data_IF_064558474556
#
_entry.id   IF_064558474556
#
_cell.length_a   1.000
_cell.length_b   1.000
_cell.length_c   1.000
_cell.angle_alpha   90.00
_cell.angle_beta   90.00
_cell.angle_gamma   90.00
#
_symmetry.space_group_name_H-M   'P 1'
#
loop_
_entity.id
_entity.type
_entity.pdbx_description
1 polymer ?
#
# COMPACT_ATOMS: atom_id res chain seq x y z
N UNK A 1 -2.67 -4.59 19.23
CA UNK A 1 -2.54 -4.96 20.71
C UNK A 1 -1.24 -6.00 20.89
N UNK A 2 -1.62 -7.15 20.71
CA UNK A 2 -0.93 -8.36 20.67
C UNK A 2 0.84 -8.29 20.42
N UNK A 3 1.31 -7.54 19.42
CA UNK A 3 2.53 -6.94 19.05
C UNK A 3 3.39 -5.81 19.80
N UNK A 4 2.40 -4.88 20.58
CA UNK A 4 2.93 -4.01 21.33
C UNK A 4 3.05 -4.31 22.60
N UNK A 5 2.07 -5.14 23.00
CA UNK A 5 2.54 -5.98 24.40
C UNK A 5 3.18 -6.80 24.41
N UNK A 6 3.59 -7.29 23.20
CA UNK A 6 5.13 -8.27 23.25
C UNK A 6 6.18 -7.26 23.35
N UNK A 7 6.24 -6.47 22.80
CA UNK A 7 7.33 -5.45 22.62
C UNK A 7 7.66 -5.18 24.23
N UNK A 8 6.54 -4.44 24.62
CA UNK A 8 7.16 -4.19 26.56
C UNK A 8 7.27 -5.21 27.03
N UNK A 9 6.74 -6.73 27.01
CA UNK A 9 7.08 -7.88 27.38
C UNK A 9 8.28 -8.13 27.43
N UNK A 10 9.12 -8.69 26.26
CA UNK A 10 10.28 -8.44 25.95
C UNK A 10 11.60 -7.50 26.34
N UNK A 11 11.18 -5.97 26.36
CA UNK A 11 11.78 -4.88 26.21
C UNK A 11 12.09 -4.98 28.40
N UNK A 12 10.76 -5.81 28.81
CA UNK A 12 11.18 -5.65 30.34
C UNK A 12 12.19 -6.60 30.96
N UNK A 13 11.91 -7.83 29.70
CA UNK A 13 13.12 -8.90 30.44
C UNK A 13 14.41 -8.71 29.85
N UNK A 14 14.83 -7.92 28.88
CA UNK A 14 15.99 -7.50 28.69
C UNK A 14 16.23 -5.98 28.22
N UNK A 15 15.81 -5.21 29.59
CA UNK A 15 16.44 -4.00 30.34
C UNK A 15 17.76 -4.17 30.67
N UNK A 16 18.30 -3.43 30.24
CA UNK A 16 19.58 -2.85 31.37
C UNK A 16 20.04 -1.68 31.63
N UNK A 17 20.20 -1.47 32.93
CA UNK A 17 21.27 -0.42 33.00
C UNK A 17 21.89 0.85 32.59
N UNK A 18 22.18 0.25 31.72
CA UNK A 18 23.25 1.18 30.72
C UNK A 18 22.10 1.99 29.66
N UNK A 19 21.60 3.09 29.59
CA UNK A 19 20.69 4.28 28.43
C UNK A 19 21.28 3.89 27.29
N UNK A 20 22.44 3.72 26.97
CA UNK A 20 22.85 3.16 25.29
C UNK A 20 22.25 1.67 25.25
N UNK A 21 22.67 1.02 25.43
CA UNK A 21 22.16 -0.81 25.37
C UNK A 21 20.63 -0.46 25.60
N UNK A 22 19.81 0.19 26.65
CA UNK A 22 18.59 0.36 26.19
C UNK A 22 17.84 0.92 25.67
N UNK A 23 18.26 1.84 25.19
CA UNK A 23 18.30 2.23 23.58
C UNK A 23 18.17 1.64 22.55
N UNK A 24 19.50 0.60 22.06
CA UNK A 24 19.08 -0.33 21.12
C UNK A 24 18.60 -1.50 21.38
N UNK A 25 18.46 -1.62 22.62
CA UNK A 25 17.32 -2.99 22.70
C UNK A 25 15.65 -2.48 22.47
N UNK A 26 15.59 -1.33 22.85
CA UNK A 26 14.45 -1.00 22.42
C UNK A 26 13.87 -0.45 21.45
N UNK A 27 14.75 -0.14 20.28
CA UNK A 27 15.28 -0.06 18.59
C UNK A 27 14.82 -1.15 18.06
N UNK A 28 15.85 -2.32 18.58
CA UNK A 28 15.84 -3.41 17.88
C UNK A 28 14.33 -4.58 18.02
N UNK A 29 14.33 -4.18 19.39
CA UNK A 29 12.57 -5.08 19.83
C UNK A 29 11.73 -4.74 18.92
N UNK A 30 11.70 -3.07 18.81
CA UNK A 30 10.67 -2.53 18.30
C UNK A 30 10.49 -2.62 17.15
N UNK A 31 11.61 -2.08 16.03
CA UNK A 31 11.78 -2.29 14.52
C UNK A 31 11.96 -4.08 14.35
N UNK A 32 11.99 -4.88 14.93
CA UNK A 32 12.10 -6.45 14.96
C UNK A 32 10.61 -7.19 14.70
N UNK A 33 9.69 -6.25 15.80
CA UNK A 33 8.33 -6.67 16.00
C UNK A 33 7.54 -5.80 15.16
N UNK A 34 7.61 -4.73 14.13
CA UNK A 34 7.08 -3.80 13.18
C UNK A 34 7.50 -4.37 12.02
N UNK A 35 8.60 -5.77 11.97
CA UNK A 35 8.64 -5.62 10.55
C UNK A 35 7.84 -7.64 10.38
N UNK A 36 7.91 -7.96 11.79
CA UNK A 36 7.15 -9.52 11.61
C UNK A 36 5.88 -8.99 11.68
N UNK A 37 4.97 -7.85 12.56
CA UNK A 37 3.88 -7.45 11.98
C UNK A 37 3.36 -7.34 10.90
N UNK A 38 4.58 -6.78 9.99
CA UNK A 38 4.16 -6.10 8.43
C UNK A 38 4.64 -7.35 7.30
N UNK A 39 5.08 -8.57 8.18
CA UNK A 39 5.23 -9.70 7.02
C UNK A 39 4.57 -10.50 7.41
N UNK A 40 4.19 -11.57 8.84
CA UNK A 40 3.11 -12.39 8.91
C UNK A 40 1.60 -12.53 8.46
N UNK A 41 1.11 -13.44 8.06
CA UNK A 41 0.22 -13.84 7.14
C UNK A 41 -0.39 -12.77 6.15
N UNK A 42 0.61 -12.10 4.78
CA UNK A 42 0.58 -11.80 3.90
C UNK A 42 1.62 -10.58 4.28
N UNK A 43 1.29 -10.16 5.35
CA UNK A 43 1.26 -8.90 5.87
C UNK A 43 0.76 -7.50 5.73
N UNK A 44 0.87 -6.50 6.81
CA UNK A 44 -0.04 -5.37 6.62
C UNK A 44 0.81 -4.06 7.30
N UNK A 45 2.02 -3.95 7.00
CA UNK A 45 2.96 -3.08 7.04
C UNK A 45 2.03 -1.67 7.45
N UNK A 46 1.10 -1.10 7.62
CA UNK A 46 0.33 0.19 8.00
C UNK A 46 0.87 0.38 9.27
N UNK A 47 1.05 1.94 9.39
CA UNK A 47 1.32 2.88 10.33
C UNK A 47 2.60 2.18 11.27
N UNK A 48 3.60 2.32 10.13
CA UNK A 48 4.78 2.23 10.23
C UNK A 48 5.46 4.04 10.65
N UNK A 49 6.12 3.84 11.68
CA UNK A 49 6.66 5.02 12.88
C UNK A 49 7.81 5.76 11.23
N UNK A 50 8.27 5.27 9.96
CA UNK A 50 8.75 5.65 9.35
C UNK A 50 7.60 6.75 8.11
N UNK A 51 6.68 6.44 8.14
CA UNK A 51 5.46 6.95 7.63
C UNK A 51 5.32 8.28 8.05
N UNK A 52 6.22 9.19 9.60
CA UNK A 52 5.43 10.44 9.96
C UNK A 52 6.83 11.35 8.99
N UNK A 53 7.69 10.74 8.50
CA UNK A 53 8.28 11.30 7.52
C UNK A 53 7.80 11.64 5.81
N UNK A 54 6.62 10.65 5.51
CA UNK A 54 5.92 10.96 3.86
C UNK A 54 6.05 11.99 3.26
N UNK A 55 5.71 13.43 4.16
CA UNK A 55 5.46 14.96 3.39
C UNK A 55 7.06 15.18 3.01
N UNK A 56 8.43 14.68 3.46
CA UNK A 56 9.66 14.72 3.09
C UNK A 56 10.26 14.08 2.08
N UNK A 57 9.98 14.60 1.12
CA UNK A 57 10.54 14.47 -0.28
C UNK A 57 12.12 14.07 -0.11
N UNK A 58 12.57 15.20 0.17
CA UNK A 58 14.02 14.61 0.87
C UNK A 58 14.66 13.42 1.59
N UNK A 59 13.34 13.60 2.66
CA UNK A 59 14.38 12.41 3.53
C UNK A 59 14.09 10.77 3.18
N UNK A 60 12.69 11.18 2.55
CA UNK A 60 12.46 9.64 1.88
C UNK A 60 13.34 9.38 0.72
N UNK A 61 14.27 10.02 0.55
CA UNK A 61 15.11 9.54 -0.73
C UNK A 61 15.82 7.83 -0.36
N UNK A 62 16.48 8.33 0.73
CA UNK A 62 16.80 7.29 1.59
C UNK A 62 16.22 5.50 1.36
N UNK A 63 14.99 5.38 1.36
CA UNK A 63 13.99 4.04 0.90
C UNK A 63 14.71 3.29 -0.16
N UNK A 64 15.28 4.31 -1.01
CA UNK A 64 15.84 3.90 -2.60
C UNK A 64 17.19 2.77 -1.75
N UNK A 65 17.93 3.07 -1.07
CA UNK A 65 19.28 2.67 -0.30
C UNK A 65 19.15 1.68 0.31
N UNK A 66 18.07 1.79 1.37
CA UNK A 66 17.95 0.94 2.58
C UNK A 66 16.75 -0.05 3.14
N UNK A 67 15.75 0.43 2.05
CA UNK A 67 14.18 -0.01 2.12
C UNK A 67 13.71 0.68 3.62
N UNK A 68 12.10 0.38 3.98
CA UNK A 68 11.14 0.89 4.12
C UNK A 68 11.51 0.37 5.79
N UNK A 69 11.23 -1.00 6.21
CA UNK A 69 11.86 -1.40 7.37
C UNK A 69 13.27 -1.10 8.30
N UNK A 70 14.37 -1.04 7.30
CA UNK A 70 15.69 -0.07 7.76
C UNK A 70 15.17 0.89 8.16
N UNK A 71 14.66 1.98 7.07
CA UNK A 71 14.21 3.08 7.49
C UNK A 71 13.24 3.39 9.03
N UNK A 72 12.11 2.47 9.04
CA UNK A 72 11.67 2.67 10.37
C UNK A 72 12.17 2.64 11.33
N UNK A 73 13.41 1.45 11.08
CA UNK A 73 14.43 1.03 12.52
C UNK A 73 14.83 2.39 12.86
N UNK A 74 15.67 2.93 12.09
CA UNK A 74 16.53 4.31 12.43
C UNK A 74 15.15 5.61 12.66
N UNK A 75 14.11 5.65 12.04
CA UNK A 75 13.15 6.42 12.76
C UNK A 75 12.51 5.80 13.83
N UNK A 76 12.95 5.00 14.27
CA UNK A 76 12.21 4.42 15.86
C UNK A 76 13.57 4.85 16.94
N UNK A 77 14.07 4.83 16.17
CA UNK A 77 15.59 4.82 16.99
C UNK A 77 15.69 6.78 17.84
N UNK A 78 14.70 7.83 16.27
CA UNK A 78 15.84 8.94 16.27
C UNK A 78 13.95 9.40 17.15
N UNK A 79 13.46 8.96 17.01
CA UNK A 79 12.01 9.74 18.23
C UNK A 79 12.48 9.11 19.52
N UNK A 80 13.66 8.47 19.93
CA UNK A 80 13.85 7.71 21.06
C UNK A 80 15.13 8.23 21.44
N UNK A 81 15.70 9.24 20.82
CA UNK A 81 16.87 10.16 20.86
C UNK A 81 16.93 11.20 21.87
N UNK A 82 15.69 12.00 22.25
CA UNK A 82 15.15 12.74 23.25
C UNK A 82 15.25 12.20 24.74
N UNK A 83 14.67 10.57 24.77
CA UNK A 83 14.79 10.11 26.19
C UNK A 83 16.58 10.06 26.37
N UNK A 84 17.34 9.39 25.36
CA UNK A 84 18.51 9.17 26.01
C UNK A 84 19.34 10.83 25.87
N UNK A 85 19.11 11.94 25.41
CA UNK A 85 19.57 12.85 25.78
C UNK A 85 19.11 13.50 27.61
N UNK A 86 17.44 13.06 27.22
CA UNK A 86 17.07 13.22 29.08
C UNK A 86 17.64 12.39 30.24
N UNK A 87 17.83 11.18 30.05
CA UNK A 87 18.27 10.07 30.90
C UNK A 87 20.00 9.71 30.93
N UNK A 88 20.88 11.01 30.52
CA UNK A 88 22.30 10.99 30.01
C UNK A 88 23.03 10.56 31.16
N UNK A 89 23.38 10.00 31.41
CA UNK A 89 24.80 9.69 32.73
C UNK A 89 26.20 10.29 32.39
N UNK A 90 26.75 9.61 31.33
CA UNK A 90 27.65 9.97 30.63
C UNK A 90 27.90 10.49 29.14
N UNK A 91 29.31 10.60 28.65
CA UNK A 91 29.86 11.21 27.08
C UNK A 91 28.49 10.31 26.07
N UNK A 92 28.55 8.95 26.30
CA UNK A 92 28.72 8.30 25.40
C UNK A 92 26.95 8.13 24.95
N UNK A 93 26.25 8.62 25.64
CA UNK A 93 24.50 9.11 25.40
C UNK A 93 24.76 10.30 24.44
N UNK A 94 25.38 10.94 24.63
CA UNK A 94 25.88 12.61 23.90
C UNK A 94 26.37 12.33 22.43
N UNK A 95 27.50 11.30 22.44
CA UNK A 95 27.57 10.98 20.94
C UNK A 95 26.88 10.67 20.31
N UNK A 96 26.04 9.25 21.01
CA UNK A 96 24.80 8.30 20.78
C UNK A 96 23.83 9.87 19.85
N UNK A 97 23.32 10.51 20.76
CA UNK A 97 22.31 11.56 20.02
C UNK A 97 23.12 12.79 18.89
N UNK A 98 24.61 12.90 18.75
CA UNK A 98 25.06 13.59 17.83
C UNK A 98 25.03 12.44 16.36
N UNK A 99 24.88 11.66 16.68
CA UNK A 99 25.35 10.17 15.40
C UNK A 99 24.01 9.94 14.95
N UNK A 100 22.88 10.38 15.79
CA UNK A 100 21.81 10.47 14.76
C UNK A 100 20.84 11.38 14.73
N UNK A 101 21.72 12.83 14.70
CA UNK A 101 21.28 13.88 14.28
C UNK A 101 22.16 14.21 13.22
N UNK A 102 23.68 13.79 12.94
CA UNK A 102 24.57 13.48 11.36
C UNK A 102 23.78 12.69 10.87
N UNK A 103 22.65 11.05 11.12
CA UNK A 103 22.45 10.55 10.02
C UNK A 103 21.05 11.12 9.40
N UNK A 104 20.46 11.96 10.28
CA UNK A 104 19.42 12.74 9.50
C UNK A 104 20.09 13.85 8.87
N UNK A 105 21.04 14.53 8.80
CA UNK A 105 21.12 15.40 7.96
C UNK A 105 21.99 14.37 6.95
N UNK A 106 22.96 13.62 6.89
CA UNK A 106 22.94 12.72 5.87
C UNK A 106 21.95 12.18 5.17
N UNK A 107 20.65 12.07 5.47
CA UNK A 107 19.68 11.60 4.80
C UNK A 107 19.01 12.84 4.09
N UNK A 108 18.89 13.93 4.46
CA UNK A 108 18.60 15.27 4.18
C UNK A 108 19.48 15.39 2.77
N UNK A 109 20.72 15.68 2.67
CA UNK A 109 21.96 15.76 1.81
C UNK A 109 21.96 15.17 0.93
N UNK A 110 21.58 13.70 1.29
CA UNK A 110 21.63 12.85 -0.34
C UNK A 110 20.55 11.96 -0.28
N UNK A 111 19.44 12.95 -0.58
CA UNK A 111 17.79 13.20 -0.58
C UNK A 111 18.09 14.76 -1.62
N UNK A 112 18.42 15.73 -1.37
CA UNK A 112 18.54 16.81 -2.26
C UNK A 112 19.55 16.75 -3.44
N UNK A 113 20.58 15.90 -2.74
CA UNK A 113 21.38 15.35 -4.42
C UNK A 113 20.52 14.22 -5.16
N UNK A 114 20.05 13.81 -4.93
CA UNK A 114 19.19 12.83 -5.46
C UNK A 114 17.62 13.58 -6.40
N UNK A 115 17.75 14.27 -5.72
CA UNK A 115 16.06 15.03 -6.39
C UNK A 115 16.85 15.70 -7.46
N UNK A 116 17.57 16.67 -7.26
CA UNK A 116 18.22 17.41 -8.41
C UNK A 116 18.60 16.44 -9.39
N UNK A 117 19.56 15.81 -9.12
CA UNK A 117 19.81 14.76 -10.34
C UNK A 117 18.79 14.19 -11.06
N UNK A 118 17.41 13.40 -10.51
CA UNK A 118 16.46 13.17 -11.35
C UNK A 118 15.53 14.40 -11.77
N UNK A 119 15.91 15.45 -11.47
CA UNK A 119 14.97 16.67 -12.23
C UNK A 119 15.74 16.80 -13.51
N UNK A 120 17.01 16.71 -13.70
CA UNK A 120 18.15 17.02 -14.60
C UNK A 120 18.26 15.90 -15.56
N UNK A 121 17.91 14.66 -15.78
CA UNK A 121 17.65 13.84 -16.49
C UNK A 121 16.24 13.51 -16.93
N UNK A 122 15.65 14.36 -16.26
CA UNK A 122 13.82 13.34 -16.26
C UNK A 122 13.80 14.05 -18.14
N UNK A 123 14.38 14.32 -18.93
CA UNK A 123 13.79 14.61 -20.28
C UNK A 123 13.45 12.94 -21.09
N UNK A 124 12.87 12.01 -20.04
CA UNK A 124 12.23 10.65 -20.64
C UNK A 124 11.05 11.66 -21.60
N UNK A 125 11.06 11.49 -23.13
CA UNK A 125 9.78 11.41 -23.76
C UNK A 125 8.69 9.79 -23.91
N UNK A 126 8.23 10.17 -23.02
CA UNK A 126 7.23 8.74 -23.51
C UNK A 126 6.04 9.21 -23.93
N UNK A 127 5.75 8.33 -24.98
CA UNK A 127 4.89 8.31 -26.10
C UNK A 127 3.61 8.09 -25.42
N UNK A 128 3.21 8.16 -23.94
CA UNK A 128 1.59 8.33 -23.55
C UNK A 128 1.92 8.84 -22.17
N UNK A 129 0.17 9.74 -21.91
CA UNK A 129 0.49 10.00 -20.86
C UNK A 129 -0.10 9.00 -19.91
N UNK A 130 0.03 9.21 -18.51
CA UNK A 130 -0.40 8.15 -17.25
C UNK A 130 -1.37 9.40 -16.18
N UNK A 131 -3.03 9.30 -16.68
CA UNK A 131 -3.54 9.74 -15.47
C UNK A 131 -4.19 9.30 -14.35
N UNK A 132 -3.47 9.16 -12.67
CA UNK A 132 -4.15 8.43 -12.00
C UNK A 132 -5.37 9.46 -11.50
N UNK A 133 -6.22 8.46 -11.64
CA UNK A 133 -7.88 9.30 -10.42
C UNK A 133 -8.03 8.93 -9.47
N UNK A 134 -7.96 10.43 -8.29
CA UNK A 134 -8.18 9.74 -6.93
C UNK A 134 -9.34 11.16 -6.85
N UNK A 135 -10.42 10.18 -7.15
CA UNK A 135 -11.69 10.25 -6.57
C UNK A 135 -12.08 10.41 -5.27
N UNK A 136 -12.25 11.48 -4.30
CA UNK A 136 -12.70 11.67 -2.90
C UNK A 136 -14.21 11.14 -2.46
N UNK A 137 -14.62 9.95 -3.06
CA UNK A 137 -15.56 9.01 -3.03
C UNK A 137 -15.52 8.81 -1.35
N UNK A 138 -16.82 8.69 -0.51
CA UNK A 138 -16.87 8.56 0.74
C UNK A 138 -17.23 6.82 0.91
N UNK A 139 -16.58 6.68 2.08
CA UNK A 139 -16.41 5.13 2.87
C UNK A 139 -17.83 4.39 2.77
N UNK A 140 -18.80 5.42 2.97
CA UNK A 140 -19.98 5.16 2.79
C UNK A 140 -20.32 3.96 1.50
N UNK A 141 -20.47 4.44 0.63
CA UNK A 141 -20.45 3.51 -0.75
C UNK A 141 -20.12 1.73 -0.34
N UNK A 142 -19.56 1.37 0.59
CA UNK A 142 -19.39 -0.14 1.21
C UNK A 142 -20.38 -0.42 1.82
N UNK A 143 -21.14 0.63 2.74
CA UNK A 143 -22.41 0.22 3.47
C UNK A 143 -23.73 0.47 3.17
N UNK A 144 -24.30 1.37 1.98
CA UNK A 144 -25.15 1.80 1.07
C UNK A 144 -25.24 1.29 -0.91
N UNK A 145 -26.18 1.21 -1.21
CA UNK A 145 -25.86 1.00 -2.58
C UNK A 145 -26.32 2.38 -3.08
N UNK A 146 -25.13 2.67 -3.62
CA UNK A 146 -24.73 3.76 -4.15
C UNK A 146 -25.20 3.36 -5.71
N UNK A 147 -25.53 4.27 -6.46
CA UNK A 147 -25.72 4.26 -8.00
C UNK A 147 -24.73 4.31 -8.37
N UNK A 148 -24.13 3.09 -8.99
CA UNK A 148 -23.00 2.49 -9.67
C UNK A 148 -22.55 3.30 -11.23
N UNK A 149 -23.79 3.98 -11.79
CA UNK A 149 -23.86 4.08 -13.11
C UNK A 149 -23.13 5.93 -12.73
N UNK A 150 -23.56 5.91 -11.68
CA UNK A 150 -22.79 7.92 -10.95
C UNK A 150 -21.78 7.88 -11.01
N UNK A 151 -21.20 6.55 -9.87
CA UNK A 151 -19.82 6.82 -9.41
C UNK A 151 -19.15 6.40 -10.94
N UNK A 152 -19.41 5.60 -12.15
CA UNK A 152 -18.49 5.66 -13.21
C UNK A 152 -18.68 6.93 -14.11
N UNK A 153 -19.51 7.64 -14.21
CA UNK A 153 -19.78 8.92 -14.41
C UNK A 153 -18.82 9.92 -13.85
N UNK A 154 -18.76 9.96 -12.60
CA UNK A 154 -17.68 10.60 -11.46
C UNK A 154 -16.54 10.51 -12.07
N UNK A 155 -16.29 9.12 -12.49
CA UNK A 155 -14.41 8.79 -12.18
C UNK A 155 -14.01 9.26 -14.11
N UNK A 156 -15.00 8.88 -14.95
CA UNK A 156 -15.19 9.79 -16.87
C UNK A 156 -14.80 10.65 -16.59
N UNK A 157 -15.38 11.40 -15.99
CA UNK A 157 -15.29 13.15 -15.48
C UNK A 157 -14.09 13.34 -15.10
N UNK A 158 -13.78 12.79 -13.77
CA UNK A 158 -12.05 13.10 -13.18
C UNK A 158 -11.16 12.71 -14.27
N UNK A 159 -11.32 11.59 -14.52
CA UNK A 159 -10.61 11.49 -15.97
C UNK A 159 -10.45 12.22 -16.94
N UNK A 160 -11.58 12.84 -17.11
CA UNK A 160 -11.11 14.04 -18.35
C UNK A 160 -9.98 13.84 -19.58
N UNK A 161 -10.71 12.65 -20.57
CA UNK A 161 -9.81 12.16 -21.30
C UNK A 161 -10.07 13.17 -22.50
N UNK A 162 -8.33 13.70 -22.87
CA UNK A 162 -8.10 14.14 -23.99
C UNK A 162 -7.85 13.07 -25.47
N UNK A 163 -8.39 14.08 -26.54
CA UNK A 163 -8.31 13.04 -27.76
C UNK A 163 -7.52 13.30 -28.51
N UNK A 164 -6.16 13.23 -27.89
CA UNK A 164 -5.32 14.05 -29.11
C UNK A 164 -4.12 13.24 -28.80
N UNK A 165 -4.17 12.48 -27.40
CA UNK A 165 -2.76 11.46 -27.28
C UNK A 165 -3.25 10.22 -26.45
N UNK A 166 -2.34 9.35 -27.01
CA UNK A 166 -2.75 7.95 -25.80
C UNK A 166 -2.58 8.03 -24.68
N UNK A 167 -3.56 7.62 -23.85
CA UNK A 167 -3.77 8.02 -22.33
C UNK A 167 -3.55 6.74 -21.66
N UNK A 168 -3.42 6.06 -20.41
CA UNK A 168 -3.25 5.22 -19.25
C UNK A 168 -3.70 6.42 -17.91
N UNK A 169 -5.49 5.36 -17.94
CA UNK A 169 -6.05 6.06 -16.84
C UNK A 169 -6.25 4.78 -16.01
N UNK A 170 -5.38 5.20 -14.59
CA UNK A 170 -5.42 4.43 -13.41
C UNK A 170 -6.61 4.78 -12.47
N UNK A 171 -7.41 4.01 -12.42
CA UNK A 171 -8.85 3.88 -11.76
C UNK A 171 -8.42 3.08 -9.69
N UNK A 172 -8.74 3.80 -9.28
CA UNK A 172 -8.42 2.78 -7.42
C UNK A 172 -8.83 1.57 -7.45
N UNK A 173 -8.56 1.01 -6.24
CA UNK A 173 -9.04 -0.35 -5.79
C UNK A 173 -10.11 0.11 -5.32
N UNK A 174 -11.09 -1.00 -5.59
CA UNK A 174 -12.53 -1.38 -4.89
C UNK A 174 -13.37 -0.11 -4.75
N UNK A 175 -12.90 0.97 -5.91
CA UNK A 175 -13.57 1.92 -6.70
C UNK A 175 -15.19 1.65 -6.62
N UNK A 176 -15.65 0.87 -6.84
CA UNK A 176 -16.37 -0.19 -7.60
C UNK A 176 -17.17 -1.30 -7.06
N UNK A 177 -17.32 -1.32 -5.77
CA UNK A 177 -17.57 -2.46 -4.66
C UNK A 177 -18.48 -3.79 -5.04
N UNK A 178 -19.27 -3.00 -5.62
CA UNK A 178 -20.13 -4.44 -5.94
C UNK A 178 -20.64 -4.53 -7.46
N UNK A 179 -19.49 -4.22 -8.48
CA UNK A 179 -19.61 -4.75 -9.52
C UNK A 179 -18.26 -5.90 -10.13
N UNK A 180 -18.69 -6.93 -10.69
CA UNK A 180 -18.00 -7.93 -11.07
C UNK A 180 -17.06 -7.74 -12.69
N UNK A 181 -16.08 -7.94 -12.62
CA UNK A 181 -15.45 -8.05 -14.14
C UNK A 181 -16.34 -7.98 -15.40
N UNK A 182 -16.81 -8.93 -15.26
CA UNK A 182 -18.28 -10.11 -16.09
C UNK A 182 -19.77 -9.06 -16.49
N UNK A 183 -19.37 -8.03 -15.87
CA UNK A 183 -20.68 -7.25 -15.59
C UNK A 183 -20.58 -6.00 -16.18
N UNK A 184 -19.25 -5.64 -16.53
CA UNK A 184 -18.91 -4.40 -16.80
C UNK A 184 -19.27 -3.73 -18.19
N UNK A 185 -19.96 -5.10 -19.42
CA UNK A 185 -20.08 -4.74 -20.41
C UNK A 185 -21.56 -3.72 -20.23
N UNK A 186 -22.13 -3.76 -19.59
CA UNK A 186 -23.42 -3.22 -20.06
C UNK A 186 -22.70 -1.31 -19.71
N UNK A 187 -21.85 -0.89 -19.61
CA UNK A 187 -21.27 0.04 -19.94
C UNK A 187 -20.55 0.76 -21.00
N UNK A 188 -20.12 -0.33 -22.13
CA UNK A 188 -19.44 -0.59 -22.96
C UNK A 188 -19.53 0.44 -23.89
N UNK A 189 -21.12 1.19 -24.00
CA UNK A 189 -21.36 2.18 -25.37
C UNK A 189 -20.68 3.88 -24.23
N UNK A 190 -20.76 3.45 -22.95
CA UNK A 190 -20.57 4.65 -22.10
C UNK A 190 -18.70 5.31 -22.32
N UNK A 191 -18.37 4.22 -21.80
CA UNK A 191 -16.96 3.75 -22.53
C UNK A 191 -16.43 4.36 -23.70
N UNK A 192 -16.76 3.52 -25.11
CA UNK A 192 -16.54 4.24 -26.32
C UNK A 192 -16.85 5.75 -26.74
N UNK A 193 -17.60 6.05 -25.86
CA UNK A 193 -17.89 7.68 -26.16
C UNK A 193 -17.36 8.76 -25.31
N UNK A 194 -16.55 8.00 -24.34
CA UNK A 194 -15.59 9.12 -23.62
C UNK A 194 -13.96 8.88 -24.03
N UNK A 195 -13.90 7.63 -23.78
CA UNK A 195 -12.45 7.41 -24.20
C UNK A 195 -11.80 7.26 -25.53
N UNK A 196 -11.21 7.40 -25.98
CA UNK A 196 -10.47 7.20 -27.38
C UNK A 196 -9.87 5.78 -27.52
N UNK A 197 -9.38 5.66 -29.10
CA UNK A 197 -9.13 4.22 -29.33
C UNK A 197 -7.79 3.47 -29.00
N UNK A 198 -7.27 4.30 -28.67
CA UNK A 198 -5.71 4.09 -27.92
C UNK A 198 -5.29 4.48 -26.43
N UNK A 199 -6.54 4.09 -25.99
CA UNK A 199 -6.89 4.47 -24.38
C UNK A 199 -6.61 3.47 -23.69
N UNK A 200 -5.97 3.27 -22.77
CA UNK A 200 -6.29 2.24 -21.73
C UNK A 200 -6.80 2.61 -20.49
N UNK A 201 -7.59 1.98 -20.24
CA UNK A 201 -8.29 2.09 -18.80
C UNK A 201 -7.82 0.71 -17.38
N UNK A 202 -7.30 1.17 -16.57
CA UNK A 202 -6.59 0.43 -15.74
C UNK A 202 -7.52 0.29 -14.24
N UNK A 203 -8.40 -0.63 -13.96
CA UNK A 203 -9.30 -0.42 -12.59
C UNK A 203 -9.01 -1.83 -11.96
N UNK A 204 -9.42 -1.12 -10.75
CA UNK A 204 -9.71 -2.77 -9.86
C UNK A 204 -10.95 -2.69 -9.30
N UNK A 205 -11.17 -4.03 -9.50
CA UNK A 205 -12.51 -4.85 -10.18
C UNK A 205 -13.05 -6.66 -8.79
N UNK A 206 -13.90 -6.45 -8.70
CA UNK A 206 -14.01 -7.52 -7.79
C UNK A 206 -14.36 -8.75 -9.48
N UNK A 207 -13.67 -10.08 -9.44
CA UNK A 207 -13.81 -11.16 -10.30
C UNK A 207 -14.48 -12.61 -9.97
N UNK A 208 -14.90 -13.40 -10.23
CA UNK A 208 -15.39 -14.43 -10.27
C UNK A 208 -15.05 -15.39 -10.94
N UNK A 209 -14.69 -16.85 -10.57
CA UNK A 209 -14.21 -18.23 -10.91
C UNK A 209 -14.61 -18.99 -10.48
N UNK A 210 -15.36 -20.23 -11.41
CA UNK A 210 -16.10 -21.21 -11.05
C UNK A 210 -15.36 -22.31 -11.44
N UNK A 211 -14.68 -23.24 -9.88
CA UNK A 211 -14.13 -24.21 -10.00
C UNK A 211 -14.25 -25.13 -9.12
N UNK A 212 -14.59 -26.31 -9.62
CA UNK A 212 -15.19 -27.57 -8.61
C UNK A 212 -16.56 -27.05 -8.22
N UNK A 213 -17.74 -26.40 -8.90
CA UNK A 213 -18.53 -25.95 -8.45
C UNK A 213 -18.84 -25.04 -7.60
N UNK A 214 -17.53 -24.30 -6.88
CA UNK A 214 -17.31 -23.33 -6.44
C UNK A 214 -17.03 -21.91 -6.88
N UNK A 215 -17.79 -21.42 -6.23
CA UNK A 215 -17.67 -19.75 -6.77
C UNK A 215 -16.26 -18.90 -5.75
N UNK A 216 -15.22 -18.68 -6.87
CA UNK A 216 -13.83 -18.12 -6.19
C UNK A 216 -14.12 -16.51 -6.41
N UNK A 217 -13.72 -16.27 -5.17
CA UNK A 217 -14.25 -14.16 -4.95
C UNK A 217 -12.40 -14.25 -5.55
N UNK A 218 -12.61 -13.12 -6.36
CA UNK A 218 -10.79 -11.97 -6.54
C UNK A 218 -11.07 -10.50 -6.45
N UNK A 219 -10.36 -10.57 -5.44
CA UNK A 219 -9.75 -8.88 -5.70
C UNK A 219 -9.06 -8.62 -6.70
N UNK A 220 -9.19 -7.75 -7.77
CA UNK A 220 -8.58 -8.03 -9.35
C UNK A 220 -8.16 -6.53 -9.63
N UNK A 221 -7.42 -6.46 -10.83
CA UNK A 221 -7.36 -5.22 -11.39
C UNK A 221 -7.27 -5.70 -13.12
N UNK A 222 -8.08 -5.24 -13.63
CA UNK A 222 -8.42 -5.08 -15.28
C UNK A 222 -7.77 -4.13 -15.67
N UNK A 223 -7.43 -4.57 -16.99
CA UNK A 223 -6.59 -3.76 -18.07
C UNK A 223 -8.17 -3.37 -19.73
N UNK A 224 -7.87 -3.01 -19.55
CA UNK A 224 -9.68 -2.32 -20.79
C UNK A 224 -9.28 -1.48 -22.02
N UNK A 225 -9.37 -1.34 -23.02
CA UNK A 225 -9.16 -0.75 -23.95
C UNK A 225 -10.67 0.35 -24.38
N UNK A 226 -11.18 1.55 -24.75
CA UNK A 226 -12.08 2.37 -24.75
C UNK A 226 -13.61 1.56 -24.98
N UNK A 227 -13.77 0.15 -25.84
CA UNK A 227 -14.96 -0.51 -25.63
C UNK A 227 -15.23 -1.45 -24.13
N UNK A 228 -14.43 -1.04 -23.69
CA UNK A 228 -14.45 -2.51 -22.13
C UNK A 228 -13.94 -3.73 -22.83
N UNK A 229 -13.43 -4.21 -23.63
CA UNK A 229 -12.58 -5.24 -23.93
C UNK A 229 -11.52 -5.65 -23.14
N UNK A 230 -12.02 -6.68 -22.65
CA UNK A 230 -10.62 -7.25 -21.18
C UNK A 230 -9.26 -7.70 -22.26
N UNK A 231 -8.23 -6.91 -22.11
CA UNK A 231 -6.74 -7.06 -22.33
C UNK A 231 -6.31 -8.46 -21.56
N UNK A 232 -6.35 -7.75 -20.35
CA UNK A 232 -5.52 -8.19 -19.19
C UNK A 232 -5.98 -8.16 -17.75
N UNK A 233 -6.22 -9.58 -16.85
CA UNK A 233 -6.90 -9.11 -15.51
C UNK A 233 -5.63 -9.61 -14.41
N UNK A 234 -5.25 -9.14 -13.79
CA UNK A 234 -4.51 -9.76 -12.94
C UNK A 234 -5.42 -9.49 -11.04
N UNK A 235 -5.13 -10.79 -10.31
CA UNK A 235 -5.64 -11.37 -9.05
C UNK A 235 -4.66 -11.19 -8.04
N UNK A 236 -5.44 -10.70 -6.96
CA UNK A 236 -4.52 -10.17 -5.85
C UNK A 236 -3.87 -11.14 -5.59
N UNK A 237 -2.74 -11.24 -5.16
CA UNK A 237 -2.05 -12.17 -4.39
C UNK A 237 -1.69 -12.55 -3.14
N UNK A 238 -1.33 -11.39 -2.34
CA UNK A 238 -1.28 -10.82 -1.03
C UNK A 238 -2.86 -10.59 -0.58
N UNK A 239 -3.56 -11.16 0.36
CA UNK A 239 -4.74 -10.74 0.85
C UNK A 239 -4.37 -9.95 1.99
N UNK A 240 -5.70 -8.75 2.45
CA UNK A 240 -4.99 -8.30 3.50
C UNK A 240 -6.09 -9.11 4.58
N UNK A 241 -5.04 -10.17 5.51
CA UNK A 241 -5.80 -10.78 6.67
C UNK A 241 -6.96 -9.80 8.02
N UNK A 242 -7.86 -10.67 7.86
CA UNK A 242 -9.10 -9.97 8.88
C UNK A 242 -9.55 -9.06 7.91
N UNK A 243 -9.63 -8.81 6.59
CA UNK A 243 -9.94 -7.73 5.68
C UNK A 243 -10.72 -8.74 4.29
N UNK A 244 -9.73 -9.30 3.95
CA UNK A 244 -9.95 -10.03 2.47
C UNK A 244 -10.06 -11.78 2.63
N UNK A 245 -9.18 -11.78 3.91
CA UNK A 245 -10.05 -13.34 4.04
C UNK A 245 -9.42 -13.41 5.98
N UNK A 246 -10.13 -14.59 6.04
CA UNK A 246 -9.96 -14.91 8.03
C UNK A 246 -8.98 -16.13 8.14
N UNK A 247 -7.64 -15.34 8.58
CA UNK A 247 -6.58 -16.42 8.72
C UNK A 247 -7.58 -17.38 9.84
N UNK A 248 -7.12 -18.64 9.60
CA UNK A 248 -7.29 -20.05 10.52
C UNK A 248 -8.81 -19.98 11.16
N UNK A 249 -9.56 -19.66 10.27
CA UNK A 249 -11.00 -19.90 9.53
C UNK A 249 -11.48 -21.07 10.87
N UNK A 250 -11.47 -22.46 10.41
CA UNK A 250 -11.88 -23.69 11.00
C UNK A 250 -11.09 -23.59 12.72
N UNK A 251 -10.66 -22.94 12.93
CA UNK A 251 -10.38 -22.16 14.51
C UNK A 251 -11.03 -21.15 15.30
N UNK A 252 -11.13 -20.17 14.47
CA UNK A 252 -12.24 -18.90 14.90
C UNK A 252 -13.61 -19.28 14.77
N UNK A 253 -13.83 -20.05 14.13
CA UNK A 253 -15.12 -20.91 13.98
C UNK A 253 -15.87 -21.87 15.19
N UNK A 254 -14.54 -22.43 15.62
CA UNK A 254 -14.87 -23.37 16.64
C UNK A 254 -15.12 -22.54 18.66
N UNK A 255 -14.65 -20.85 18.34
CA UNK A 255 -14.85 -20.41 19.27
C UNK A 255 -15.50 -19.34 19.46
N UNK A 256 -16.60 -19.62 18.02
CA UNK A 256 -17.74 -19.01 17.86
C UNK A 256 -17.28 -17.64 16.95
N UNK A 257 -16.15 -17.50 17.19
CA UNK A 257 -15.62 -15.93 15.99
C UNK A 257 -16.04 -16.26 14.74
N UNK A 258 -17.37 -16.16 14.48
CA UNK A 258 -18.01 -16.05 13.24
C UNK A 258 -17.22 -14.97 12.34
N UNK A 259 -16.49 -14.65 10.60
CA UNK A 259 -16.37 -13.50 10.49
C UNK A 259 -16.71 -12.40 10.59
N UNK A 260 -15.59 -12.02 11.11
CA UNK A 260 -15.58 -10.52 11.20
C UNK A 260 -15.77 -9.37 9.88
N UNK A 261 -16.04 -10.41 8.93
CA UNK A 261 -15.90 -9.76 7.22
C UNK A 261 -17.53 -9.45 7.34
N UNK A 262 -18.63 -8.56 7.62
CA UNK A 262 -19.90 -8.75 7.72
C UNK A 262 -20.31 -9.30 5.87
N UNK A 263 -20.98 -9.97 6.24
CA UNK A 263 -21.46 -10.59 4.40
C UNK A 263 -20.50 -10.37 3.29
N UNK A 264 -19.39 -10.19 2.96
CA UNK A 264 -17.96 -10.67 1.64
C UNK A 264 -17.48 -11.65 2.21
N UNK A 265 -18.36 -12.85 1.17
CA UNK A 265 -17.18 -14.06 1.47
C UNK A 265 -15.44 -13.77 0.79
N UNK A 266 -14.27 -14.15 1.92
CA UNK A 266 -13.16 -14.23 1.57
C UNK A 266 -12.89 -14.38 0.32
N UNK A 267 -12.08 -13.60 -0.28
CA UNK A 267 -11.36 -13.45 -1.09
C UNK A 267 -10.46 -14.55 -1.40
N UNK A 268 -10.17 -15.60 -2.48
CA UNK A 268 -9.92 -16.43 -2.73
C UNK A 268 -8.08 -15.56 -3.29
N UNK A 269 -7.16 -15.91 -2.73
CA UNK A 269 -5.63 -15.46 -3.69
C UNK A 269 -5.48 -16.07 -4.65
N UNK A 270 -4.86 -14.80 -6.07
CA UNK A 270 -4.50 -15.37 -7.07
C UNK A 270 -3.66 -16.05 -7.00
N UNK A 271 -2.90 -16.00 -8.56
CA UNK A 271 -1.87 -17.00 -8.87
C UNK A 271 -0.56 -16.18 -9.21
N UNK A 272 0.72 -16.45 -9.14
CA UNK A 272 1.67 -15.54 -9.55
C UNK A 272 1.91 -15.63 -11.08
N UNK A 273 1.91 -14.42 -11.22
CA UNK A 273 2.01 -13.49 -12.77
C UNK A 273 3.68 -12.60 -13.27
N UNK A 274 3.39 -12.93 -14.54
CA UNK A 274 4.37 -12.27 -15.13
C UNK A 274 4.07 -11.10 -15.26
N UNK A 275 5.07 -10.11 -15.52
CA UNK A 275 5.22 -8.62 -16.63
C UNK A 275 4.46 -9.25 -17.59
N UNK A 276 3.60 -7.92 -17.95
CA UNK A 276 2.99 -7.76 -19.09
C UNK A 276 3.42 -6.57 -20.16
N UNK A 277 4.04 -7.04 -21.05
CA UNK A 277 4.19 -6.33 -22.10
C UNK A 277 2.79 -6.08 -23.00
N UNK A 278 2.85 -4.81 -22.77
CA UNK A 278 1.40 -4.25 -23.89
C UNK A 278 2.15 -3.89 -25.31
N UNK A 279 2.43 -4.42 -26.34
CA UNK A 279 2.58 -3.51 -27.27
C UNK A 279 1.26 -2.88 -28.21
N UNK A 280 1.93 -1.37 -28.49
CA UNK A 280 1.24 -0.39 -29.24
C UNK A 280 1.33 -1.50 -30.80
#
# INVERSE_FOLDING_TARGET
AIFYGLITYLFSVFYSKNVVSTFFIFSILYGSIEFIRGSILTGFPWNLIAFSFSESIYFIQILSVIGTYSFNLICISLFTVPAVFILRKTRKEIIVCFFFIIISVGFLVFGNLKYNQFNTTADIKNNFTIRAVSPNISLDRFYSKQDELKIIQELITLSSPEKKEPMIFLWPEGIIPDSYLRDMDIYKELFSNSFSSDDLIIMGLNSVKIKNSENLFFNSMAIFNNKLDLIHSYNKINLVPFGEFTPFESVLSLIGLKTVTNDYQSFSKGENQKALLIKN
#
